data_IF_868045175931
#
_entry.id   IF_868045175931
#
_cell.length_a   1.000
_cell.length_b   1.000
_cell.length_c   1.000
_cell.angle_alpha   90.00
_cell.angle_beta   90.00
_cell.angle_gamma   90.00
#
_symmetry.space_group_name_H-M   'P 1'
#
loop_
_entity.id
_entity.type
_entity.pdbx_description
1 polymer ?
#
# COMPACT_ATOMS: atom_id res chain seq x y z
N UNK A 1 -10.79 -4.52 16.41
CA UNK A 1 -10.66 -2.98 16.73
C UNK A 1 -9.97 -2.75 15.57
N UNK A 2 -10.13 -1.54 14.23
CA UNK A 2 -9.29 -1.09 13.63
C UNK A 2 -8.82 0.33 14.09
N UNK A 3 -7.37 0.74 14.56
CA UNK A 3 -7.25 1.66 15.00
C UNK A 3 -6.43 2.20 13.98
N UNK A 4 -6.91 3.61 14.05
CA UNK A 4 -5.91 4.81 13.22
C UNK A 4 -4.64 4.36 13.50
N UNK A 5 -3.79 4.60 13.41
CA UNK A 5 -2.30 4.70 13.99
C UNK A 5 -1.25 6.05 13.18
N UNK A 6 -0.91 7.08 13.97
CA UNK A 6 0.09 7.76 13.22
C UNK A 6 1.41 7.61 14.82
N UNK A 7 2.03 7.94 14.34
CA UNK A 7 3.73 8.08 14.63
C UNK A 7 4.30 8.86 14.05
N UNK A 8 5.66 9.83 14.63
CA UNK A 8 5.82 10.48 14.28
C UNK A 8 7.23 10.71 15.37
N UNK A 9 8.27 11.06 14.23
CA UNK A 9 9.54 11.22 14.80
C UNK A 9 10.59 12.29 14.31
N UNK A 10 10.94 13.60 15.07
CA UNK A 10 11.22 14.85 14.74
C UNK A 10 12.56 14.36 14.69
N UNK A 11 13.68 13.86 15.11
CA UNK A 11 14.94 13.42 15.20
C UNK A 11 15.21 12.86 14.16
N UNK A 12 14.30 12.13 12.99
CA UNK A 12 14.29 11.57 11.77
C UNK A 12 13.86 11.80 10.98
N UNK A 13 12.67 13.40 11.09
CA UNK A 13 12.16 14.30 10.34
C UNK A 13 10.70 12.86 9.74
N UNK A 14 10.59 11.56 10.14
CA UNK A 14 9.74 11.06 9.54
C UNK A 14 8.16 11.03 10.22
N UNK A 15 6.91 10.58 9.69
CA UNK A 15 5.43 10.10 10.07
C UNK A 15 5.08 8.51 9.07
N UNK A 16 5.01 8.25 9.92
CA UNK A 16 3.87 6.65 9.63
C UNK A 16 2.81 6.49 10.45
N UNK A 17 1.78 6.63 9.41
CA UNK A 17 0.42 6.44 9.39
C UNK A 17 -0.36 5.05 9.20
N UNK A 18 -1.06 4.83 9.58
CA UNK A 18 -2.17 3.40 9.07
C UNK A 18 -3.74 3.47 9.10
N UNK A 19 -4.41 3.55 8.11
CA UNK A 19 -5.78 4.02 8.48
C UNK A 19 -6.70 2.82 7.75
N UNK A 20 -7.39 2.30 8.45
CA UNK A 20 -8.60 1.14 8.17
C UNK A 20 -9.65 1.29 7.58
N UNK A 21 -10.18 0.73 6.79
CA UNK A 21 -11.90 1.00 7.12
C UNK A 21 -12.63 -0.17 6.13
N UNK A 22 -13.74 -0.12 7.27
CA UNK A 22 -14.48 -1.16 6.44
C UNK A 22 -15.66 -0.91 5.62
N UNK A 23 -16.04 -1.43 4.47
CA UNK A 23 -16.73 -1.07 3.78
C UNK A 23 -17.72 -2.38 3.47
N UNK A 24 -18.99 -2.47 3.59
CA UNK A 24 -20.09 -3.68 3.44
C UNK A 24 -20.38 -3.63 1.42
N UNK A 25 -19.97 -5.07 1.24
CA UNK A 25 -20.36 -4.97 0.12
C UNK A 25 -21.44 -5.97 -0.38
N UNK A 26 -22.31 -6.28 -1.51
CA UNK A 26 -22.72 -7.55 -2.13
C UNK A 26 -21.83 -8.48 -2.53
N UNK A 27 -22.55 -9.61 -2.06
CA UNK A 27 -21.99 -11.25 -2.83
C UNK A 27 -21.88 -10.49 -4.21
N UNK A 28 -20.80 -11.27 -4.77
CA UNK A 28 -20.39 -11.20 -6.43
C UNK A 28 -20.70 -9.84 -7.20
N UNK A 29 -20.04 -8.62 -6.26
CA UNK A 29 -19.86 -7.59 -6.06
C UNK A 29 -18.17 -6.71 -7.19
N UNK A 30 -18.60 -6.40 -7.98
CA UNK A 30 -17.05 -5.47 -8.29
C UNK A 30 -16.94 -3.77 -7.95
N UNK A 31 -16.02 -3.82 -7.33
CA UNK A 31 -15.38 -2.26 -7.04
C UNK A 31 -14.82 -1.55 -7.16
N UNK A 32 -14.05 -0.39 -7.62
CA UNK A 32 -13.27 0.20 -7.71
C UNK A 32 -13.00 1.25 -6.54
N UNK A 33 -12.08 1.04 -6.18
CA UNK A 33 -11.24 2.12 -4.84
C UNK A 33 -10.47 2.96 -5.01
N UNK A 34 -11.18 4.32 -5.47
CA UNK A 34 -10.21 5.27 -5.56
C UNK A 34 -9.39 5.84 -4.52
N UNK A 35 -7.83 6.06 -4.19
CA UNK A 35 -7.15 6.57 -3.31
C UNK A 35 -6.98 7.87 -3.77
N UNK A 36 -7.53 9.30 -2.92
CA UNK A 36 -6.92 10.41 -3.27
C UNK A 36 -6.62 11.02 -1.97
N UNK A 37 -5.37 11.76 -2.10
CA UNK A 37 -5.32 12.20 -1.18
C UNK A 37 -3.67 13.05 -0.84
N UNK A 38 -2.86 13.53 -0.36
CA UNK A 38 -1.61 14.21 -0.12
C UNK A 38 -0.88 13.17 0.60
N UNK A 39 -1.37 12.07 1.15
CA UNK A 39 -0.46 11.22 2.34
C UNK A 39 0.53 10.60 1.42
N UNK A 40 0.66 10.59 0.26
CA UNK A 40 1.74 9.92 -0.64
C UNK A 40 2.88 11.41 -0.48
N UNK A 41 3.79 11.43 0.01
CA UNK A 41 4.92 12.77 -0.03
C UNK A 41 6.19 11.97 -0.42
N UNK A 42 6.32 12.21 -1.69
CA UNK A 42 7.84 11.86 -2.61
C UNK A 42 8.44 12.08 -1.40
N UNK A 43 9.86 11.38 -1.53
CA UNK A 43 11.42 11.32 -1.30
C UNK A 43 11.93 12.59 -2.07
N UNK A 44 11.38 13.58 -1.44
CA UNK A 44 12.11 14.75 -2.29
C UNK A 44 12.78 16.03 -1.46
N UNK A 45 13.74 16.25 -2.06
CA UNK A 45 14.62 17.52 -1.31
C UNK A 45 14.79 18.38 -2.03
N UNK A 46 14.08 19.75 -1.83
CA UNK A 46 13.68 20.17 -0.56
C UNK A 46 12.08 19.43 -0.08
N UNK A 47 11.69 18.77 0.97
CA UNK A 47 10.46 17.99 0.75
C UNK A 47 9.14 19.01 0.60
N UNK A 48 8.38 18.64 -0.32
CA UNK A 48 7.08 19.16 -0.97
C UNK A 48 5.73 18.53 -0.94
N UNK A 49 4.95 19.66 -0.10
CA UNK A 49 3.30 18.97 0.53
C UNK A 49 2.71 19.48 -0.57
N UNK A 50 1.74 19.19 -0.19
CA UNK A 50 0.57 19.11 -1.33
C UNK A 50 0.23 18.76 -2.37
N UNK A 51 1.21 17.61 -2.45
CA UNK A 51 1.00 16.71 -4.21
C UNK A 51 -0.20 15.82 -4.36
N UNK A 52 -0.74 15.74 -4.95
CA UNK A 52 -2.21 15.01 -5.19
C UNK A 52 -1.92 13.90 -6.17
N UNK A 53 -2.04 12.32 -5.16
CA UNK A 53 -1.61 11.32 -5.89
C UNK A 53 -3.35 10.91 -5.96
N UNK A 54 -3.65 10.11 -7.27
CA UNK A 54 -4.91 9.18 -7.10
C UNK A 54 -4.49 8.14 -7.97
N UNK A 55 -4.93 6.90 -6.75
CA UNK A 55 -4.77 5.54 -7.28
C UNK A 55 -6.06 4.54 -7.45
N UNK A 56 -6.20 4.00 -8.13
CA UNK A 56 -7.25 2.76 -8.60
C UNK A 56 -7.25 1.59 -8.09
N UNK A 57 -7.63 0.73 -7.19
CA UNK A 57 -7.47 -0.35 -6.94
C UNK A 57 -9.15 -0.81 -7.68
N UNK A 58 -9.26 -1.69 -8.01
CA UNK A 58 -10.18 -2.65 -9.10
C UNK A 58 -10.01 -4.25 -7.92
N UNK A 59 -11.44 -4.11 -7.26
CA UNK A 59 -11.66 -5.59 -6.43
C UNK A 59 -12.87 -6.17 -6.74
N UNK A 60 -12.47 -7.27 -7.04
CA UNK A 60 -13.57 -8.70 -8.14
C UNK A 60 -13.41 -9.38 -7.00
N UNK A 61 -15.07 -10.03 -6.56
CA UNK A 61 -15.56 -10.45 -5.72
C UNK A 61 -16.10 -11.48 -6.02
N UNK A 62 -16.24 -11.88 -6.91
CA UNK A 62 -16.89 -12.79 -7.76
C UNK A 62 -16.39 -14.20 -7.54
N UNK A 63 -17.06 -15.42 -8.00
CA UNK A 63 -16.00 -16.34 -7.24
C UNK A 63 -15.29 -17.25 -8.41
N UNK A 64 -14.71 -17.02 -8.83
CA UNK A 64 -13.34 -17.69 -9.44
C UNK A 64 -13.76 -19.22 -10.27
N UNK A 65 -13.32 -19.48 -11.21
CA UNK A 65 -13.29 -21.09 -11.88
C UNK A 65 -12.60 -21.67 -11.10
N UNK A 66 -12.05 -21.54 -9.96
CA UNK A 66 -11.49 -22.65 -8.97
C UNK A 66 -11.80 -22.82 -7.66
N UNK A 67 -13.43 -22.11 -7.84
CA UNK A 67 -14.33 -21.96 -6.84
C UNK A 67 -14.13 -21.14 -5.37
N UNK A 68 -13.16 -20.33 -5.21
CA UNK A 68 -12.59 -19.97 -4.43
C UNK A 68 -12.91 -18.15 -4.95
N UNK A 69 -13.40 -17.15 -3.85
CA UNK A 69 -13.27 -15.50 -4.20
C UNK A 69 -12.16 -15.43 -3.89
N UNK A 70 -11.67 -14.37 -4.77
CA UNK A 70 -10.13 -13.69 -4.72
C UNK A 70 -9.94 -13.20 -3.31
N UNK A 71 -8.18 -13.07 -2.68
CA UNK A 71 -8.20 -13.03 -1.64
C UNK A 71 -7.28 -11.84 -2.14
N UNK A 72 -6.73 -10.69 -1.03
CA UNK A 72 -5.38 -9.90 -1.66
C UNK A 72 -4.07 -10.35 -1.44
N UNK A 73 -3.05 -9.96 -1.53
CA UNK A 73 -1.92 -10.75 -1.60
C UNK A 73 -1.67 -9.31 -0.47
N UNK A 74 -0.53 -10.43 0.41
CA UNK A 74 0.01 -9.85 1.42
C UNK A 74 1.55 -9.15 1.38
N UNK A 75 1.88 -7.90 1.64
CA UNK A 75 3.42 -7.43 1.58
C UNK A 75 3.52 -7.57 3.20
N UNK A 76 4.71 -7.34 3.69
CA UNK A 76 5.11 -7.12 5.26
C UNK A 76 6.55 -5.71 4.55
N UNK A 77 6.28 -5.07 5.38
CA UNK A 77 7.21 -3.80 4.76
C UNK A 77 7.45 -3.21 6.15
N UNK A 78 8.77 -3.54 6.76
CA UNK A 78 9.42 -2.35 8.13
C UNK A 78 9.71 -0.70 7.29
N UNK A 79 9.07 0.10 7.46
CA UNK A 79 9.59 1.63 7.64
C UNK A 79 9.51 1.85 8.96
N UNK A 80 10.47 2.95 8.85
CA UNK A 80 11.25 3.11 7.11
C UNK A 80 12.55 2.50 7.31
N UNK A 81 12.85 2.31 6.31
CA UNK A 81 14.23 1.99 6.00
C UNK A 81 15.46 2.75 6.03
N UNK A 82 16.31 2.66 6.44
CA UNK A 82 17.58 3.42 6.10
C UNK A 82 18.44 3.18 5.03
N UNK A 83 18.81 4.23 4.70
CA UNK A 83 20.04 4.37 3.34
C UNK A 83 20.73 4.75 3.28
N UNK A 84 22.47 3.89 3.31
CA UNK A 84 23.59 4.75 3.49
C UNK A 84 23.77 6.00 2.42
N UNK A 85 24.10 7.37 2.66
CA UNK A 85 24.16 7.62 1.79
C UNK A 85 25.37 7.64 0.74
N UNK A 86 25.11 7.75 -0.94
CA UNK A 86 26.04 7.28 -1.79
C UNK A 86 26.46 5.60 -1.51
N UNK A 87 25.88 4.70 -1.10
CA UNK A 87 25.48 3.17 -0.63
C UNK A 87 24.34 2.55 -1.48
N UNK A 88 24.82 1.99 -2.44
CA UNK A 88 23.81 1.19 -3.09
C UNK A 88 23.19 -0.06 -1.57
N UNK A 89 21.83 0.48 -1.37
CA UNK A 89 21.32 -0.82 -0.08
C UNK A 89 20.16 -1.63 -0.93
N UNK A 90 20.24 -2.87 -0.45
CA UNK A 90 19.00 -3.37 -1.19
C UNK A 90 18.09 -3.66 -0.24
N UNK A 91 16.86 -3.06 -0.15
CA UNK A 91 15.72 -3.52 0.52
C UNK A 91 15.10 -4.84 0.11
N UNK A 92 14.79 -5.59 0.75
CA UNK A 92 13.79 -6.92 0.50
C UNK A 92 12.46 -6.43 1.17
N UNK A 93 11.44 -6.34 0.13
CA UNK A 93 10.33 -6.42 0.17
C UNK A 93 8.99 -7.73 -0.12
N UNK A 94 9.15 -8.96 1.50
CA UNK A 94 8.22 -10.15 1.10
C UNK A 94 7.16 -9.96 0.39
N UNK A 95 6.25 -10.32 -0.24
CA UNK A 95 5.36 -10.61 -0.42
C UNK A 95 4.81 -11.86 -1.13
N UNK A 96 3.38 -11.92 -0.79
CA UNK A 96 2.97 -13.39 -0.94
C UNK A 96 1.10 -13.08 -0.88
N UNK A 97 0.87 -14.06 -2.21
CA UNK A 97 -0.26 -14.68 -2.27
C UNK A 97 -0.95 -15.32 -2.44
N UNK A 98 -2.09 -15.55 -1.65
CA UNK A 98 -2.71 -16.99 -1.51
C UNK A 98 -3.36 -17.99 -2.52
N UNK A 99 -3.68 -17.31 -3.59
CA UNK A 99 -4.41 -17.49 -4.58
C UNK A 99 -3.52 -17.92 -5.35
N UNK A 100 -3.35 -19.41 -6.11
CA UNK A 100 -2.93 -19.89 -6.79
C UNK A 100 -2.69 -19.52 -8.46
N UNK A 101 -1.60 -19.30 -8.72
CA UNK A 101 -1.43 -19.28 -10.27
C UNK A 101 -1.88 -17.58 -10.59
N UNK A 102 -2.19 -16.83 -9.12
CA UNK A 102 -2.03 -15.46 -9.54
C UNK A 102 -0.55 -14.49 -9.72
N UNK A 103 -0.74 -13.47 -10.43
CA UNK A 103 0.41 -12.90 -10.88
C UNK A 103 0.27 -11.93 -10.31
N UNK A 104 1.66 -11.33 -9.15
CA UNK A 104 1.77 -9.95 -8.33
C UNK A 104 2.30 -9.61 -8.65
N UNK A 105 1.98 -8.22 -9.65
CA UNK A 105 2.84 -6.76 -9.60
C UNK A 105 2.78 -6.14 -8.61
N UNK A 106 4.05 -5.90 -8.61
CA UNK A 106 5.17 -4.84 -8.01
C UNK A 106 4.78 -3.47 -8.82
N UNK A 107 4.35 -2.44 -7.45
CA UNK A 107 4.35 -0.78 -8.49
C UNK A 107 5.12 0.17 -7.43
N UNK A 108 6.16 0.40 -7.91
CA UNK A 108 6.71 1.43 -7.18
C UNK A 108 6.35 3.07 -7.15
N UNK A 109 6.08 3.96 -6.06
CA UNK A 109 6.25 5.10 -6.25
C UNK A 109 7.09 5.76 -6.29
N UNK A 110 7.71 6.48 -7.66
CA UNK A 110 8.89 7.23 -7.67
C UNK A 110 8.31 8.70 -7.46
N UNK A 111 9.52 9.35 -6.64
CA UNK A 111 8.66 10.56 -6.22
C UNK A 111 8.35 10.83 -4.70
#
# INVERSE_FOLDING_TARGET
MLTDCISASSSLGMMTSERSVNITLSTNAHVYLAYMGSAWVGLNYPPQSGLQWSRTTFIDLRLRDDGFINTPPVASVVSPQYAIVNTSTQIRIPVSDPNAADDVPCRWSIY
#
